data_IF_557360839728
#
_entry.id   IF_557360839728
#
_cell.length_a   1.000
_cell.length_b   1.000
_cell.length_c   1.000
_cell.angle_alpha   90.00
_cell.angle_beta   90.00
_cell.angle_gamma   90.00
#
_symmetry.space_group_name_H-M   'P 1'
#
loop_
_entity.id
_entity.type
_entity.pdbx_description
1 polymer ?
#
# COMPACT_ATOMS: atom_id res chain seq x y z
N UNK A 1 8.58 9.08 3.46
CA UNK A 1 7.24 9.76 4.64
C UNK A 1 7.63 10.56 5.06
N UNK A 2 6.57 11.72 4.89
CA UNK A 2 6.99 12.93 5.53
C UNK A 2 6.31 12.41 6.96
N UNK A 3 6.96 12.94 7.88
CA UNK A 3 6.58 12.49 9.26
C UNK A 3 5.39 13.34 9.53
N UNK A 4 4.64 14.06 8.97
CA UNK A 4 3.40 14.87 8.74
C UNK A 4 2.21 13.93 8.33
N UNK A 5 2.35 13.25 8.19
CA UNK A 5 1.27 12.24 7.73
C UNK A 5 0.34 11.02 9.12
N UNK A 6 1.49 11.40 10.17
CA UNK A 6 0.84 11.15 11.32
C UNK A 6 -0.34 12.02 12.14
N UNK A 7 -1.77 12.57 11.01
CA UNK A 7 -2.71 13.21 11.40
C UNK A 7 -3.51 12.00 11.94
N UNK A 8 -4.54 12.69 13.05
CA UNK A 8 -5.05 12.10 13.54
C UNK A 8 -6.61 12.32 12.92
N UNK A 9 -7.00 12.65 11.55
CA UNK A 9 -7.59 13.23 10.88
C UNK A 9 -7.80 12.10 9.87
N UNK A 10 -6.87 11.31 9.42
CA UNK A 10 -7.60 10.50 8.42
C UNK A 10 -8.55 9.19 8.60
N UNK A 11 -9.41 9.56 7.85
CA UNK A 11 -10.78 8.44 7.85
C UNK A 11 -9.93 7.31 7.80
N UNK A 12 -9.93 6.25 8.23
CA UNK A 12 -9.19 5.24 7.84
C UNK A 12 -10.38 3.91 8.21
N UNK A 13 -10.59 3.46 6.55
CA UNK A 13 -11.94 2.09 7.08
C UNK A 13 -10.72 1.35 6.55
N UNK A 14 -10.77 -0.22 7.29
CA UNK A 14 -10.47 -1.43 6.71
C UNK A 14 -11.49 -2.64 7.01
N UNK A 15 -11.68 -3.16 5.98
CA UNK A 15 -12.66 -4.67 6.18
C UNK A 15 -11.66 -6.20 5.66
N UNK A 16 -12.48 -7.08 6.07
CA UNK A 16 -12.00 -8.15 5.03
C UNK A 16 -13.66 -8.44 4.61
N UNK A 17 -13.61 -8.24 3.18
CA UNK A 17 -14.77 -8.22 2.31
C UNK A 17 -15.21 -10.10 2.11
N UNK A 18 -15.81 -10.86 3.27
CA UNK A 18 -16.29 -11.90 3.16
C UNK A 18 -16.10 -12.83 1.71
N UNK A 19 -17.57 -11.74 1.18
CA UNK A 19 -18.16 -11.94 -0.23
C UNK A 19 -17.12 -12.60 -1.43
N UNK A 20 -16.20 -11.89 -1.02
CA UNK A 20 -14.80 -12.12 -2.69
C UNK A 20 -13.48 -12.30 -1.66
N UNK A 21 -13.47 -12.69 -0.62
CA UNK A 21 -12.32 -13.25 -0.02
C UNK A 21 -11.02 -12.23 0.21
N UNK A 22 -11.07 -10.76 0.14
CA UNK A 22 -10.22 -9.90 -0.14
C UNK A 22 -10.39 -9.32 1.16
N UNK A 23 -9.10 -8.06 1.09
CA UNK A 23 -8.73 -7.19 2.27
C UNK A 23 -9.08 -5.93 1.85
N UNK A 24 -9.92 -4.69 2.23
CA UNK A 24 -10.30 -3.49 1.15
C UNK A 24 -9.82 -2.58 2.52
N UNK A 25 -8.72 -1.66 2.33
CA UNK A 25 -8.89 -0.11 2.88
C UNK A 25 -9.68 1.15 2.07
N UNK A 26 -11.16 1.33 2.49
CA UNK A 26 -11.78 2.35 1.79
C UNK A 26 -11.24 3.59 2.04
N UNK A 27 -11.12 4.86 1.16
CA UNK A 27 -11.03 5.81 1.34
C UNK A 27 -10.13 6.27 2.15
N UNK A 28 -8.84 6.30 2.04
CA UNK A 28 -8.11 7.44 3.30
C UNK A 28 -7.91 8.21 2.33
N UNK A 29 -8.15 9.87 2.81
CA UNK A 29 -8.47 10.99 2.61
C UNK A 29 -6.89 11.88 2.99
N UNK A 30 -6.43 12.60 2.23
CA UNK A 30 -5.18 13.40 3.11
C UNK A 30 -5.22 14.49 1.68
N UNK A 31 -4.93 15.80 2.20
CA UNK A 31 -4.53 16.80 1.29
C UNK A 31 -2.72 17.14 1.20
N UNK A 32 -2.72 16.96 -0.02
CA UNK A 32 -1.58 16.92 -0.58
C UNK A 32 -0.92 18.41 -0.43
N UNK A 33 0.31 18.77 -0.10
CA UNK A 33 0.57 20.28 0.73
C UNK A 33 1.66 20.50 -0.51
N UNK A 34 2.23 19.83 -0.91
CA UNK A 34 2.90 20.14 -2.07
C UNK A 34 2.59 19.08 -3.45
N UNK A 35 3.06 19.59 -4.55
CA UNK A 35 2.95 19.00 -5.91
C UNK A 35 4.26 18.22 -5.59
N UNK A 36 3.84 16.86 -6.40
CA UNK A 36 4.61 15.48 -6.39
C UNK A 36 3.89 15.31 -8.05
N UNK A 37 4.73 14.28 -8.63
CA UNK A 37 4.64 13.93 -9.91
C UNK A 37 3.29 13.64 -10.46
N UNK A 38 2.46 13.25 -10.54
CA UNK A 38 1.05 13.73 -10.96
C UNK A 38 0.09 13.85 -10.25
N UNK A 39 0.47 14.94 -8.75
CA UNK A 39 -0.53 15.61 -8.52
C UNK A 39 -0.35 17.11 -7.92
N UNK A 40 -0.93 18.26 -8.34
CA UNK A 40 -0.53 19.80 -7.92
C UNK A 40 -0.89 19.58 -6.53
N UNK A 41 -0.36 20.36 -5.96
CA UNK A 41 -0.05 20.87 -4.40
C UNK A 41 -1.61 21.17 -4.18
N UNK A 42 -1.61 20.89 -2.46
CA UNK A 42 -3.13 21.94 -2.57
C UNK A 42 -4.72 20.73 -2.76
N UNK A 43 -4.63 19.71 -3.24
CA UNK A 43 -5.34 19.00 -3.79
C UNK A 43 -5.48 17.27 -2.50
N UNK A 44 -6.67 17.11 -2.34
CA UNK A 44 -7.50 15.81 -1.82
C UNK A 44 -7.18 14.81 -2.25
N UNK A 45 -6.28 13.85 -1.86
CA UNK A 45 -5.62 12.82 -2.36
C UNK A 45 -6.83 11.87 -1.71
N UNK A 46 -7.70 10.39 -2.24
CA UNK A 46 -7.77 9.60 -1.70
C UNK A 46 -7.44 8.27 -2.52
N UNK A 47 -7.39 7.53 -1.27
CA UNK A 47 -6.52 6.24 -1.61
C UNK A 47 -7.73 5.10 -1.38
N UNK A 48 -7.75 3.94 -1.89
CA UNK A 48 -8.45 2.96 -1.70
C UNK A 48 -7.32 1.66 -2.27
N UNK A 49 -7.19 0.35 -1.05
CA UNK A 49 -6.09 -0.32 -0.80
C UNK A 49 -7.58 -2.13 -0.84
N UNK A 50 -6.71 -2.28 -1.92
CA UNK A 50 -7.21 -3.70 -2.16
C UNK A 50 -6.10 -4.78 -2.17
N UNK A 51 -6.19 -5.75 -0.98
CA UNK A 51 -5.60 -6.78 -1.30
C UNK A 51 -6.41 -8.12 -1.75
N UNK A 52 -6.28 -8.53 -3.15
CA UNK A 52 -6.26 -9.83 -3.42
C UNK A 52 -6.13 -10.88 -3.10
N UNK A 53 -4.89 -11.55 -2.75
CA UNK A 53 -4.25 -12.18 -2.81
C UNK A 53 -2.72 -11.98 -1.70
N UNK A 54 -2.76 -13.15 -0.78
CA UNK A 54 -1.62 -12.57 0.18
C UNK A 54 0.03 -11.99 -0.44
N UNK A 55 -0.03 -11.68 -1.71
CA UNK A 55 1.26 -11.45 -1.82
C UNK A 55 0.74 -10.38 -3.04
N UNK A 56 -0.62 -10.50 -3.17
CA UNK A 56 -0.70 -9.03 -4.09
C UNK A 56 -1.56 -8.19 -4.07
N UNK A 57 -1.34 -6.87 -3.99
CA UNK A 57 -2.21 -5.28 -3.72
C UNK A 57 -2.20 -4.96 -4.63
N UNK A 58 -3.25 -3.89 -4.55
CA UNK A 58 -3.85 -3.05 -5.69
C UNK A 58 -3.66 -1.38 -4.80
N UNK A 59 -3.35 -0.58 -5.02
CA UNK A 59 -3.79 0.34 -5.05
C UNK A 59 -4.23 1.77 -6.13
N UNK A 60 -5.89 1.92 -5.89
CA UNK A 60 -6.55 3.06 -6.47
C UNK A 60 -5.95 4.29 -5.60
N UNK A 61 -5.92 5.02 -6.41
CA UNK A 61 -5.86 7.02 -6.27
C UNK A 61 -6.07 7.71 -7.08
N UNK A 62 -7.02 8.99 -6.74
CA UNK A 62 -7.61 9.73 -7.77
C UNK A 62 -6.78 10.30 -8.66
N UNK A 63 -7.15 10.42 -9.56
CA UNK A 63 -6.49 10.78 -10.58
C UNK A 63 -6.41 12.31 -11.08
N UNK A 64 -5.84 13.26 -10.46
CA UNK A 64 -5.43 14.44 -10.67
C UNK A 64 -6.02 15.51 -11.85
N UNK A 65 -5.75 14.27 -13.07
CA UNK A 65 -5.58 14.81 -14.55
C UNK A 65 -7.09 14.77 -15.15
N UNK A 66 -8.03 13.85 -14.07
CA UNK A 66 -9.54 13.29 -14.61
C UNK A 66 -10.79 12.70 -13.45
N UNK A 67 -10.90 14.01 -12.53
CA UNK A 67 -12.14 13.74 -11.59
C UNK A 67 -12.54 12.59 -11.95
N UNK A 68 -13.25 11.45 -11.09
CA UNK A 68 -14.14 10.31 -10.64
C UNK A 68 -13.31 9.32 -12.23
N UNK A 69 -12.44 9.30 -12.40
CA UNK A 69 -11.11 8.46 -13.13
C UNK A 69 -9.93 8.28 -11.47
N UNK A 70 -9.08 6.92 -12.04
CA UNK A 70 -8.39 6.51 -10.77
C UNK A 70 -7.12 5.85 -11.87
N UNK A 71 -6.13 6.39 -10.87
CA UNK A 71 -4.89 5.84 -11.09
C UNK A 71 -4.94 4.58 -10.17
N UNK A 72 -4.41 3.34 -10.83
CA UNK A 72 -3.84 2.35 -10.44
C UNK A 72 -2.30 2.34 -10.31
N UNK A 73 -2.05 1.50 -9.41
CA UNK A 73 -0.46 0.65 -8.70
C UNK A 73 -0.99 -0.25 -8.15
N UNK A 74 0.07 -1.53 -8.86
CA UNK A 74 -0.04 -2.85 -8.15
C UNK A 74 1.59 -3.08 -8.17
N UNK A 75 1.25 -4.15 -7.00
CA UNK A 75 2.90 -4.51 -6.25
C UNK A 75 2.22 -6.32 -6.35
N UNK A 76 2.90 -7.02 -7.21
CA UNK A 76 2.68 -8.67 -7.15
C UNK A 76 4.31 -8.84 -6.70
N UNK A 77 4.16 -9.46 -5.37
CA UNK A 77 5.27 -10.36 -4.43
C UNK A 77 5.38 -12.00 -5.00
N UNK A 78 6.28 -12.39 -5.68
CA UNK A 78 6.31 -13.71 -6.36
C UNK A 78 7.54 -14.28 -5.07
N UNK A 79 7.36 -15.28 -4.12
CA UNK A 79 7.95 -16.40 -3.08
C UNK A 79 8.68 -16.81 -4.32
N UNK A 80 10.39 -16.15 -3.63
CA UNK A 80 11.13 -17.08 -4.48
C UNK A 80 11.75 -18.34 -3.50
N UNK A 81 11.80 -17.63 -1.68
CA UNK A 81 12.52 -18.73 -0.96
C UNK A 81 11.64 -17.95 0.50
N UNK A 82 11.76 -18.41 1.64
CA UNK A 82 11.39 -18.05 2.49
C UNK A 82 11.96 -16.61 3.43
N UNK A 83 12.98 -16.16 3.02
CA UNK A 83 13.37 -14.63 3.16
C UNK A 83 13.79 -13.67 1.54
N UNK A 84 13.27 -14.41 0.82
CA UNK A 84 13.15 -13.90 -0.56
C UNK A 84 12.58 -13.88 -0.97
N UNK A 85 11.85 -12.23 -1.86
CA UNK A 85 10.96 -12.68 -2.91
C UNK A 85 11.17 -11.94 -4.15
N UNK A 86 10.46 -11.60 -5.28
CA UNK A 86 10.95 -10.78 -6.35
C UNK A 86 9.44 -9.97 -6.48
N UNK A 87 9.66 -8.78 -6.76
CA UNK A 87 8.36 -7.79 -6.80
C UNK A 87 8.10 -7.23 -7.89
N UNK A 88 7.34 -7.20 -8.64
CA UNK A 88 6.33 -7.03 -9.95
C UNK A 88 5.85 -5.47 -9.74
N UNK A 89 5.68 -4.22 -10.08
CA UNK A 89 5.26 -3.80 -9.53
C UNK A 89 4.79 -2.80 -11.26
N UNK A 90 3.02 -2.41 -11.24
CA UNK A 90 2.82 -2.00 -12.45
C UNK A 90 2.33 -0.75 -12.45
N UNK A 91 1.81 0.40 -13.03
CA UNK A 91 1.06 1.75 -13.17
C UNK A 91 -0.09 1.56 -14.06
N UNK A 92 -0.80 2.17 -14.21
CA UNK A 92 -2.19 2.51 -14.73
C UNK A 92 -2.16 3.89 -14.62
N UNK A 93 -1.50 4.84 -14.86
CA UNK A 93 -1.93 6.31 -14.46
C UNK A 93 -2.29 7.26 -15.87
N UNK A 94 -2.80 8.15 -15.78
CA UNK A 94 -3.32 9.68 -16.53
C UNK A 94 -2.36 10.95 -16.62
N UNK A 95 -1.17 10.80 -16.96
CA UNK A 95 -0.59 11.77 -16.65
C UNK A 95 -0.15 12.61 -18.09
N UNK A 96 -0.02 13.75 -18.69
CA UNK A 96 -0.01 14.38 -20.02
C UNK A 96 1.54 15.15 -20.07
N UNK A 97 2.36 15.50 -18.16
CA UNK A 97 2.97 16.34 -18.77
C UNK A 97 4.50 15.42 -18.38
N UNK A 98 4.37 14.32 -18.09
CA UNK A 98 5.37 13.45 -17.53
C UNK A 98 5.99 12.21 -18.70
N UNK A 99 7.53 11.99 -19.13
CA UNK A 99 7.06 10.99 -20.13
C UNK A 99 6.81 9.52 -19.42
N UNK A 100 7.14 8.84 -19.82
CA UNK A 100 7.18 7.13 -19.20
C UNK A 100 8.50 6.70 -18.36
N UNK A 101 9.47 7.32 -19.11
CA UNK A 101 10.43 7.23 -18.33
C UNK A 101 10.77 8.19 -16.66
N UNK A 102 9.93 9.03 -16.91
CA UNK A 102 9.97 9.96 -15.82
C UNK A 102 9.04 9.33 -14.94
N UNK A 103 7.75 8.84 -15.19
CA UNK A 103 6.97 7.61 -14.37
C UNK A 103 7.58 6.81 -13.44
N UNK A 104 8.47 5.60 -14.47
CA UNK A 104 8.95 4.63 -13.83
C UNK A 104 10.44 5.03 -13.07
N UNK A 105 11.13 5.72 -13.21
CA UNK A 105 12.03 6.61 -12.84
C UNK A 105 11.82 6.80 -10.97
N UNK A 106 10.43 7.98 -10.99
CA UNK A 106 9.84 7.97 -9.65
C UNK A 106 9.21 7.45 -9.14
N UNK A 107 8.71 6.19 -9.87
CA UNK A 107 8.20 5.57 -9.05
C UNK A 107 9.36 4.33 -8.41
N UNK A 108 10.20 3.98 -8.69
CA UNK A 108 11.66 3.32 -8.18
C UNK A 108 12.01 3.80 -7.41
N UNK A 109 12.21 4.85 -7.71
CA UNK A 109 12.50 6.09 -6.21
C UNK A 109 11.89 5.61 -4.78
N UNK A 110 10.60 6.07 -5.29
CA UNK A 110 9.62 5.85 -3.73
C UNK A 110 9.61 4.34 -3.51
N UNK A 111 9.93 2.91 -4.61
CA UNK A 111 10.00 2.03 -4.05
C UNK A 111 11.26 2.19 -3.24
N UNK A 112 12.27 2.24 -3.77
CA UNK A 112 13.54 1.63 -3.24
C UNK A 112 13.99 2.31 -1.54
N UNK A 113 13.31 3.80 -1.73
CA UNK A 113 12.80 4.30 -0.21
C UNK A 113 12.34 3.07 0.94
N UNK A 114 10.91 2.58 0.33
CA UNK A 114 10.24 1.31 1.13
C UNK A 114 11.26 0.05 1.40
N UNK A 115 12.06 -0.29 0.47
CA UNK A 115 13.12 -1.08 -0.13
C UNK A 115 14.21 -1.58 1.48
N UNK A 116 14.60 -0.04 1.74
CA UNK A 116 15.14 0.11 2.98
C UNK A 116 15.10 0.30 4.26
N UNK A 117 13.60 0.15 4.43
CA UNK A 117 12.89 -0.23 5.57
C UNK A 117 12.50 -1.33 5.86
N UNK A 118 12.06 -2.01 4.64
CA UNK A 118 11.54 -3.39 5.17
C UNK A 118 12.58 -4.03 5.10
N UNK A 119 13.45 -4.54 4.35
CA UNK A 119 15.00 -5.28 4.53
C UNK A 119 15.55 -4.69 5.96
N UNK A 120 15.34 -3.80 6.67
CA UNK A 120 15.89 -3.83 8.08
C UNK A 120 14.53 -3.79 9.32
N UNK A 121 13.42 -4.08 8.69
CA UNK A 121 12.69 -4.83 9.91
C UNK A 121 13.15 -6.06 10.68
N UNK A 122 12.69 -5.79 12.14
CA UNK A 122 13.08 -7.00 12.90
C UNK A 122 11.84 -7.15 14.03
N UNK A 123 11.65 -8.42 13.92
CA UNK A 123 11.42 -9.73 13.01
C UNK A 123 11.22 -9.73 11.18
N UNK A 124 11.97 -10.37 10.48
CA UNK A 124 12.26 -10.50 8.61
C UNK A 124 10.68 -10.79 8.26
N UNK A 125 10.35 -11.53 9.21
CA UNK A 125 9.01 -11.95 8.69
C UNK A 125 7.98 -11.80 9.36
N UNK A 126 6.97 -11.72 8.68
CA UNK A 126 5.45 -11.33 8.85
C UNK A 126 4.93 -11.68 11.05
N UNK A 127 4.77 -10.94 11.53
CA UNK A 127 4.42 -11.11 13.12
C UNK A 127 2.70 -11.47 12.72
N UNK A 128 2.46 -12.53 13.55
CA UNK A 128 0.88 -12.86 12.87
C UNK A 128 0.23 -12.72 14.69
N UNK A 129 0.98 -12.87 15.38
CA UNK A 129 1.10 -12.93 17.06
C UNK A 129 0.00 -11.39 17.48
N UNK A 130 -1.03 -12.08 18.04
CA UNK A 130 -1.76 -10.42 18.82
C UNK A 130 -0.83 -9.87 19.60
N UNK A 131 -0.82 -8.22 19.44
CA UNK A 131 -0.31 -7.47 20.01
C UNK A 131 1.71 -7.48 20.24
N UNK A 132 2.11 -8.45 19.21
CA UNK A 132 3.70 -8.30 18.29
C UNK A 132 3.88 -6.98 18.35
N UNK A 133 2.96 -5.91 17.90
CA UNK A 133 3.76 -4.69 17.27
C UNK A 133 2.30 -3.69 17.90
N UNK A 134 2.63 -2.21 18.20
CA UNK A 134 1.83 -1.33 18.45
C UNK A 134 1.20 -1.01 17.43
N UNK A 135 -0.10 -1.27 16.96
CA UNK A 135 -0.93 -0.72 16.53
C UNK A 135 -1.59 1.14 16.31
N UNK A 136 -0.88 1.61 15.67
CA UNK A 136 -1.95 3.09 15.44
C UNK A 136 -3.31 3.02 14.21
N UNK A 137 -3.97 4.14 14.74
CA UNK A 137 -5.23 3.91 13.44
C UNK A 137 -5.13 4.07 12.00
N UNK A 138 -3.91 4.26 11.97
CA UNK A 138 -3.46 3.91 10.48
C UNK A 138 -2.74 2.59 10.04
N UNK A 139 -2.86 1.80 10.89
CA UNK A 139 -2.62 0.26 10.85
C UNK A 139 -3.80 -0.82 10.55
N UNK A 140 -4.92 -0.57 10.22
CA UNK A 140 -6.57 -0.55 10.11
C UNK A 140 -5.88 -2.10 9.27
N UNK A 141 -5.17 -1.62 7.85
CA UNK A 141 -5.51 -2.41 6.80
C UNK A 141 -4.58 -3.62 7.32
N UNK A 142 -3.43 -2.96 7.81
CA UNK A 142 -2.41 -4.41 7.95
C UNK A 142 -2.65 -5.35 9.13
N UNK A 143 -3.64 -4.88 10.05
CA UNK A 143 -4.63 -6.00 10.68
C UNK A 143 -5.50 -6.40 10.54
N UNK A 144 -6.25 -5.83 9.72
CA UNK A 144 -7.26 -6.76 9.11
C UNK A 144 -6.45 -7.41 7.97
N UNK A 145 -5.28 -7.53 7.39
CA UNK A 145 -4.86 -8.59 6.50
C UNK A 145 -3.86 -9.60 7.59
N UNK A 146 -3.39 -9.09 8.52
CA UNK A 146 -3.07 -10.11 9.42
C UNK A 146 -3.95 -11.12 9.70
N UNK A 147 -5.28 -10.93 10.27
CA UNK A 147 -6.56 -11.47 10.52
C UNK A 147 -6.82 -12.58 8.90
N UNK A 148 -6.75 -11.83 8.04
CA UNK A 148 -7.19 -12.67 6.85
C UNK A 148 -6.21 -13.70 6.81
N UNK A 149 -4.72 -13.54 6.84
CA UNK A 149 -3.93 -14.39 6.75
C UNK A 149 -3.82 -15.80 8.07
N UNK A 150 -4.05 -15.25 8.97
CA UNK A 150 -4.41 -16.43 9.63
C UNK A 150 -5.58 -17.07 9.45
N UNK A 151 -6.44 -16.57 9.09
CA UNK A 151 -7.94 -17.36 8.95
C UNK A 151 -7.52 -18.23 6.97
N UNK A 152 -6.64 -17.52 6.58
CA UNK A 152 -6.04 -18.75 5.57
C UNK A 152 -5.49 -19.42 6.05
N UNK A 153 -4.69 -19.53 6.98
CA UNK A 153 -3.63 -20.62 7.50
C UNK A 153 -2.25 -20.57 6.77
N UNK A 154 -1.91 -19.41 6.43
CA UNK A 154 -0.71 -18.95 5.72
C UNK A 154 0.17 -18.80 6.69
N UNK A 155 1.35 -19.66 6.36
CA UNK A 155 2.61 -20.07 7.41
C UNK A 155 4.04 -19.23 6.76
N UNK A 156 4.04 -19.11 5.53
CA UNK A 156 5.08 -18.76 4.57
C UNK A 156 5.54 -17.16 4.39
N UNK A 157 6.57 -17.10 5.11
CA UNK A 157 6.68 -15.67 5.50
C UNK A 157 6.70 -14.80 6.49
N UNK A 158 5.83 -15.81 7.93
CA UNK A 158 5.37 -15.59 8.78
C UNK A 158 6.59 -15.73 10.32
N UNK A 159 5.60 -14.85 11.17
CA UNK A 159 6.21 -15.64 12.86
C UNK A 159 4.88 -15.67 13.32
N UNK A 160 5.21 -17.12 14.11
CA UNK A 160 3.75 -17.21 15.21
C UNK A 160 4.11 -17.09 16.31
#
# INVERSE_FOLDING_TARGET
WSSDVCSSDLDYRAEIRSGIDEVWADEITFHQDKAMLSAAGGQTIHYMYRVVSPFNTILYKTCPEKPNEWDVIGLFAQPLDEDVCCVYAFMLVYDSLNTETDLIQFQQMIFFQDIIILENQIPSGLPLQDGAERSIKADKTQLQYRKWLKKKGLQFGTHS
#
